data_IF_737126959834
#
_entry.id   IF_737126959834
#
_cell.length_a   1.000
_cell.length_b   1.000
_cell.length_c   1.000
_cell.angle_alpha   90.00
_cell.angle_beta   90.00
_cell.angle_gamma   90.00
#
_symmetry.space_group_name_H-M   'P 1'
#
loop_
_entity.id
_entity.type
_entity.pdbx_description
1 polymer ?
#
# COMPACT_ATOMS: atom_id res chain seq x y z
N UNK A 1 -35.49 -18.82 45.58
CA UNK A 1 -34.87 -19.47 44.52
C UNK A 1 -35.04 -18.51 43.02
N UNK A 2 -35.19 -17.86 42.43
CA UNK A 2 -34.28 -16.67 42.29
C UNK A 2 -32.65 -17.16 42.10
N UNK A 3 -32.44 -16.33 40.90
CA UNK A 3 -30.95 -17.33 40.10
C UNK A 3 -30.48 -18.25 39.80
N UNK A 4 -31.48 -18.31 38.50
CA UNK A 4 -30.97 -18.81 36.90
C UNK A 4 -31.37 -17.75 36.05
N UNK A 5 -30.08 -16.62 36.28
CA UNK A 5 -30.36 -15.49 35.09
C UNK A 5 -29.22 -16.35 33.95
N UNK A 6 -29.64 -16.61 32.97
CA UNK A 6 -29.12 -17.28 31.57
C UNK A 6 -29.23 -15.98 31.12
N UNK A 7 -28.08 -15.59 31.43
CA UNK A 7 -27.33 -14.36 30.64
C UNK A 7 -26.59 -14.58 29.39
N UNK A 8 -26.96 -15.34 28.38
CA UNK A 8 -25.78 -15.64 27.45
C UNK A 8 -25.58 -14.13 26.61
N UNK A 9 -24.50 -13.71 27.48
CA UNK A 9 -24.49 -12.64 26.72
C UNK A 9 -23.06 -13.07 25.81
N UNK A 10 -23.77 -12.76 24.38
CA UNK A 10 -23.04 -12.82 23.30
C UNK A 10 -21.82 -12.03 23.30
N UNK A 11 -21.05 -11.95 22.95
CA UNK A 11 -19.84 -11.10 23.29
C UNK A 11 -19.19 -10.84 21.66
N UNK A 12 -19.79 -10.43 20.97
CA UNK A 12 -19.65 -9.80 19.28
C UNK A 12 -18.49 -9.26 19.54
N UNK A 13 -16.98 -9.67 19.41
CA UNK A 13 -15.54 -8.77 19.14
C UNK A 13 -15.40 -8.64 17.57
N UNK A 14 -16.24 -7.64 17.65
CA UNK A 14 -16.26 -5.98 16.60
C UNK A 14 -14.51 -5.87 16.19
N UNK A 15 -13.41 -7.28 15.60
CA UNK A 15 -12.43 -6.47 15.13
C UNK A 15 -12.26 -5.43 14.45
N UNK A 16 -12.16 -4.54 14.83
CA UNK A 16 -11.57 -3.20 14.27
C UNK A 16 -10.44 -3.53 13.59
N UNK A 17 -10.48 -3.45 12.26
CA UNK A 17 -9.45 -3.41 11.19
C UNK A 17 -8.91 -2.03 11.48
N UNK A 18 -8.36 -1.48 12.27
CA UNK A 18 -7.36 0.14 12.60
C UNK A 18 -6.75 0.30 10.96
N UNK A 19 -7.34 1.39 10.51
CA UNK A 19 -6.98 1.93 9.54
C UNK A 19 -5.40 2.10 9.50
N UNK A 20 -4.65 1.86 9.68
CA UNK A 20 -3.19 2.36 9.84
C UNK A 20 -2.97 3.57 9.37
N UNK A 21 -2.82 4.24 10.15
CA UNK A 21 -2.54 6.49 9.83
C UNK A 21 -0.76 6.24 9.03
N UNK A 22 -1.03 6.03 7.96
CA UNK A 22 0.78 5.51 7.38
C UNK A 22 0.73 7.30 6.86
N UNK A 23 2.07 7.52 7.50
CA UNK A 23 2.49 8.72 6.81
C UNK A 23 3.43 8.44 5.74
N UNK A 24 3.57 9.14 4.32
CA UNK A 24 3.59 8.98 3.04
C UNK A 24 5.18 10.08 3.20
N UNK A 25 6.28 9.63 2.61
CA UNK A 25 7.56 10.48 2.44
C UNK A 25 8.10 10.13 0.81
N UNK A 26 8.35 11.76 0.26
CA UNK A 26 8.76 11.28 -1.01
C UNK A 26 10.07 11.21 -1.08
N UNK A 27 9.95 10.03 -2.25
CA UNK A 27 11.44 9.61 -2.79
C UNK A 27 11.61 9.80 -4.13
N UNK A 28 13.18 8.75 -4.65
CA UNK A 28 13.31 9.17 -6.26
C UNK A 28 12.37 7.69 -7.19
N UNK A 29 11.91 8.08 -7.67
CA UNK A 29 11.42 7.09 -8.90
C UNK A 29 12.01 6.30 -9.23
N UNK A 30 13.19 6.33 -9.56
CA UNK A 30 14.33 5.16 -10.35
C UNK A 30 15.62 4.76 -8.86
N UNK A 31 14.99 3.77 -8.48
CA UNK A 31 15.86 3.23 -7.43
C UNK A 31 17.47 2.78 -8.16
N UNK A 32 18.26 3.48 -8.67
CA UNK A 32 19.48 3.38 -9.48
C UNK A 32 20.51 4.57 -9.29
N UNK A 33 21.75 4.47 -8.52
CA UNK A 33 22.89 5.30 -8.53
C UNK A 33 23.23 6.55 -10.01
N UNK A 34 21.71 6.78 -10.40
CA UNK A 34 22.57 7.89 -11.51
C UNK A 34 21.23 9.07 -11.44
N UNK A 35 21.40 10.03 -10.70
CA UNK A 35 20.90 11.37 -11.11
C UNK A 35 20.14 11.55 -12.28
N UNK A 36 20.80 10.82 -13.23
CA UNK A 36 21.14 11.65 -14.50
C UNK A 36 19.90 11.70 -15.99
N UNK A 37 19.55 10.52 -15.58
CA UNK A 37 18.16 10.17 -16.85
C UNK A 37 17.20 11.16 -16.89
N UNK A 38 16.48 11.30 -15.99
CA UNK A 38 15.26 12.09 -16.22
C UNK A 38 15.14 13.15 -15.82
N UNK A 39 15.59 14.40 -16.78
CA UNK A 39 15.31 15.51 -16.55
C UNK A 39 14.15 16.02 -16.92
N UNK A 40 13.15 15.92 -15.99
CA UNK A 40 12.56 17.03 -15.71
C UNK A 40 11.38 17.28 -13.98
N UNK A 41 11.94 18.41 -13.76
CA UNK A 41 11.72 18.98 -12.22
C UNK A 41 9.99 18.13 -11.81
N UNK A 42 10.09 17.68 -10.40
CA UNK A 42 9.51 17.55 -9.90
C UNK A 42 7.76 16.45 -9.51
N UNK A 43 8.57 15.32 -10.28
CA UNK A 43 7.79 13.80 -10.20
C UNK A 43 8.52 13.22 -9.35
N UNK A 44 7.84 13.66 -7.70
CA UNK A 44 8.17 13.20 -6.21
C UNK A 44 7.23 11.26 -6.23
N UNK A 45 8.09 10.40 -6.48
CA UNK A 45 7.11 9.04 -6.44
C UNK A 45 7.34 9.48 -4.35
N UNK A 46 6.06 8.92 -3.94
CA UNK A 46 6.14 9.01 -2.59
C UNK A 46 6.18 7.28 -1.88
N UNK A 47 6.86 7.17 -1.13
CA UNK A 47 7.22 5.78 -0.15
C UNK A 47 6.84 5.79 1.37
N UNK A 48 6.68 5.04 1.73
CA UNK A 48 6.16 4.07 3.11
C UNK A 48 6.49 3.08 3.27
N UNK A 49 7.16 2.72 4.60
CA UNK A 49 6.99 1.37 5.05
C UNK A 49 5.50 1.18 5.72
N UNK A 50 4.48 0.17 5.61
CA UNK A 50 3.49 -0.05 6.44
C UNK A 50 4.31 -1.37 7.54
N UNK A 51 3.96 -1.44 8.36
CA UNK A 51 4.13 -2.62 9.46
C UNK A 51 2.80 -3.42 9.82
N UNK A 52 2.26 -4.14 9.01
CA UNK A 52 1.07 -5.40 9.43
C UNK A 52 1.53 -6.03 10.08
N UNK A 53 0.54 -7.10 10.78
CA UNK A 53 1.00 -8.10 11.87
C UNK A 53 0.93 -8.83 10.89
N UNK A 54 2.10 -9.76 10.74
CA UNK A 54 1.85 -11.50 10.26
C UNK A 54 1.00 -12.08 10.40
N UNK A 55 0.58 -12.27 11.61
CA UNK A 55 -0.88 -12.80 11.63
C UNK A 55 -2.19 -12.33 12.30
N UNK A 56 -3.05 -12.52 11.13
CA UNK A 56 -4.40 -11.77 11.20
C UNK A 56 -5.37 -12.46 12.70
N UNK A 57 -5.91 -11.77 13.18
CA UNK A 57 -6.20 -12.20 14.69
C UNK A 57 -7.51 -13.32 14.11
N UNK A 58 -7.60 -14.44 14.64
CA UNK A 58 -8.62 -15.37 14.41
C UNK A 58 -7.66 -16.40 12.78
N UNK A 59 -7.20 -16.14 12.31
CA UNK A 59 -6.39 -17.12 11.68
C UNK A 59 -5.08 -17.88 12.20
N UNK A 60 -4.54 -17.00 12.35
CA UNK A 60 -3.09 -17.80 13.24
C UNK A 60 -2.71 -17.02 13.97
N UNK A 61 -1.83 -17.82 15.03
CA UNK A 61 -0.77 -17.14 16.09
C UNK A 61 0.32 -17.03 15.72
N UNK A 62 1.06 -15.75 15.99
CA UNK A 62 2.42 -15.78 15.70
C UNK A 62 3.53 -16.51 16.53
N UNK A 63 4.62 -17.65 16.13
CA UNK A 63 5.52 -18.34 16.85
C UNK A 63 6.17 -17.44 17.83
N UNK A 64 6.31 -18.19 18.72
CA UNK A 64 7.18 -17.37 20.12
C UNK A 64 8.58 -17.06 19.70
N UNK A 65 9.37 -17.88 18.45
CA UNK A 65 10.20 -17.63 17.79
C UNK A 65 10.50 -16.76 16.60
N UNK A 66 9.49 -16.06 15.90
CA UNK A 66 9.37 -15.29 15.03
C UNK A 66 8.82 -13.59 15.10
N UNK A 67 8.54 -12.63 14.53
CA UNK A 67 8.61 -11.55 14.68
C UNK A 67 6.88 -11.59 14.54
N UNK A 68 5.91 -10.63 15.31
CA UNK A 68 4.62 -10.30 15.27
C UNK A 68 4.25 -9.42 13.84
N UNK A 69 4.95 -8.84 13.41
CA UNK A 69 4.53 -8.16 12.37
C UNK A 69 5.56 -8.07 11.08
N UNK A 70 5.52 -7.91 9.51
CA UNK A 70 6.39 -7.89 8.73
C UNK A 70 6.31 -6.60 8.63
N UNK A 71 7.58 -5.67 8.11
CA UNK A 71 8.15 -4.67 7.19
C UNK A 71 7.53 -4.59 5.64
N UNK A 72 6.68 -3.95 5.32
CA UNK A 72 5.98 -4.23 3.78
C UNK A 72 6.53 -2.72 3.27
N UNK A 73 7.24 -2.72 2.41
CA UNK A 73 7.46 -1.48 1.80
C UNK A 73 6.40 -0.77 0.68
N UNK A 74 5.94 0.36 0.46
CA UNK A 74 5.21 0.90 -0.68
C UNK A 74 5.52 1.94 -1.38
N UNK A 75 5.79 2.09 -2.66
CA UNK A 75 6.38 3.16 -2.89
C UNK A 75 5.20 3.08 -4.41
N UNK A 76 4.45 4.89 -4.33
CA UNK A 76 3.89 4.92 -5.43
C UNK A 76 3.64 6.00 -5.71
N UNK A 77 3.61 6.50 -7.29
CA UNK A 77 3.47 8.03 -8.22
C UNK A 77 1.47 8.30 -7.94
N UNK A 78 1.72 9.32 -7.19
CA UNK A 78 0.34 9.90 -7.41
C UNK A 78 -0.23 10.90 -8.40
N UNK A 79 -1.45 10.51 -8.94
CA UNK A 79 -2.10 11.18 -10.24
C UNK A 79 -2.29 12.16 -9.78
N UNK A 80 -2.30 13.11 -11.49
CA UNK A 80 -1.78 14.39 -10.96
C UNK A 80 -2.80 15.38 -11.69
N UNK A 81 -3.84 14.77 -12.10
CA UNK A 81 -4.99 15.44 -13.07
C UNK A 81 -5.79 15.37 -12.02
N UNK A 82 -7.15 16.18 -12.32
CA UNK A 82 -8.57 16.71 -11.63
C UNK A 82 -9.09 15.15 -11.66
N UNK A 83 -9.54 14.50 -10.80
CA UNK A 83 -10.25 13.16 -10.37
C UNK A 83 -9.53 12.60 -9.71
N UNK A 84 -8.19 12.57 -9.63
CA UNK A 84 -6.94 12.10 -9.05
C UNK A 84 -7.81 10.84 -7.57
N UNK A 85 -8.42 12.00 -6.59
CA UNK A 85 -9.26 11.24 -5.54
C UNK A 85 -10.66 10.02 -6.05
N UNK A 86 -10.76 10.14 -6.99
CA UNK A 86 -11.89 9.19 -7.34
C UNK A 86 -11.24 8.06 -8.82
N UNK A 87 -10.26 8.25 -8.86
CA UNK A 87 -9.34 6.99 -9.61
C UNK A 87 -9.07 6.11 -8.72
N UNK A 88 -9.26 4.77 -9.43
CA UNK A 88 -8.90 3.62 -9.02
C UNK A 88 -7.51 3.85 -9.29
N UNK A 89 -6.85 3.04 -8.05
CA UNK A 89 -5.62 2.96 -7.75
C UNK A 89 -4.71 1.47 -8.85
N UNK A 90 -3.66 1.68 -9.70
CA UNK A 90 -3.10 0.20 -9.87
C UNK A 90 -2.10 0.14 -9.00
N UNK A 91 -2.00 -1.36 -8.63
CA UNK A 91 -1.40 -1.48 -7.62
C UNK A 91 -0.35 -2.90 -9.08
N UNK A 92 1.25 -3.07 -8.59
CA UNK A 92 1.99 -3.95 -9.35
C UNK A 92 2.78 -4.64 -8.22
N UNK A 93 2.62 -5.84 -8.10
CA UNK A 93 3.32 -6.76 -7.43
C UNK A 93 4.19 -7.74 -8.25
N UNK A 94 5.31 -7.65 -7.72
CA UNK A 94 5.99 -8.75 -8.30
C UNK A 94 5.90 -9.93 -7.83
N UNK A 95 6.31 -11.07 -8.79
CA UNK A 95 6.15 -12.26 -8.36
C UNK A 95 7.48 -12.80 -8.25
N UNK A 96 7.53 -14.23 -7.80
CA UNK A 96 8.74 -14.78 -7.92
C UNK A 96 10.25 -14.61 -6.42
N UNK A 97 11.05 -15.07 -6.41
CA UNK A 97 11.64 -14.61 -5.48
C UNK A 97 12.99 -14.15 -6.33
N UNK A 98 13.74 -12.89 -5.77
CA UNK A 98 14.99 -11.95 -6.07
C UNK A 98 15.14 -10.97 -7.49
N UNK A 99 13.78 -10.63 -8.02
CA UNK A 99 13.91 -10.00 -9.36
C UNK A 99 14.01 -8.66 -9.13
N UNK A 100 14.40 -7.67 -9.90
CA UNK A 100 14.35 -6.17 -10.09
C UNK A 100 13.05 -5.26 -9.56
N UNK A 101 13.99 -4.15 -9.23
CA UNK A 101 12.87 -2.89 -9.13
C UNK A 101 11.89 -2.67 -9.79
N UNK A 102 10.46 -2.92 -9.81
CA UNK A 102 9.01 -2.56 -10.34
C UNK A 102 9.56 -0.89 -11.09
N UNK A 103 10.63 0.39 -10.94
CA UNK A 103 10.32 1.48 -10.79
C UNK A 103 10.21 1.88 -12.53
N UNK A 104 10.39 1.11 -13.23
CA UNK A 104 10.24 1.44 -14.95
C UNK A 104 8.78 1.15 -15.69
N UNK A 105 8.02 0.12 -14.73
CA UNK A 105 7.33 -1.28 -14.91
C UNK A 105 6.39 0.34 -14.60
N UNK A 106 6.36 0.82 -13.43
CA UNK A 106 5.38 1.46 -12.64
C UNK A 106 5.35 3.05 -13.03
N UNK A 107 6.64 3.67 -13.75
CA UNK A 107 6.33 5.00 -15.01
C UNK A 107 6.15 4.67 -16.00
N UNK A 108 6.36 3.66 -16.61
CA UNK A 108 5.84 3.52 -18.15
C UNK A 108 3.75 3.59 -17.76
N UNK A 109 3.46 2.56 -16.95
CA UNK A 109 2.48 2.42 -16.92
C UNK A 109 1.78 3.76 -16.40
N UNK A 110 2.13 4.68 -15.25
CA UNK A 110 1.51 6.06 -14.88
C UNK A 110 1.67 6.93 -15.94
N UNK A 111 2.82 7.01 -17.08
CA UNK A 111 2.98 7.89 -18.45
C UNK A 111 1.72 7.23 -18.98
N UNK A 112 1.45 6.13 -19.70
CA UNK A 112 0.10 5.39 -20.75
C UNK A 112 -1.28 6.30 -19.93
N UNK A 113 -1.41 5.50 -18.15
CA UNK A 113 -2.70 6.22 -18.08
C UNK A 113 -2.82 7.88 -18.09
N UNK A 114 -1.44 8.67 -18.19
CA UNK A 114 -1.95 9.76 -18.10
C UNK A 114 -1.97 10.75 -19.36
N UNK A 115 -1.96 9.74 -20.22
CA UNK A 115 -1.87 10.32 -22.05
C UNK A 115 -3.42 9.82 -22.14
N UNK A 116 -3.90 8.25 -22.15
CA UNK A 116 -5.19 8.34 -22.14
C UNK A 116 -6.36 8.90 -21.53
N UNK A 117 -5.88 9.64 -20.10
CA UNK A 117 -6.59 10.29 -19.31
C UNK A 117 -6.96 12.27 -20.14
N UNK A 118 -6.17 12.41 -20.79
CA UNK A 118 -5.48 13.66 -21.96
C UNK A 118 -6.57 13.39 -23.41
N UNK A 119 -6.48 12.38 -24.04
CA UNK A 119 -7.52 12.32 -24.69
C UNK A 119 -9.04 11.89 -24.54
N UNK A 120 -9.42 11.34 -23.46
CA UNK A 120 -10.87 11.62 -23.47
C UNK A 120 -11.43 12.73 -22.22
N UNK A 121 -10.58 14.18 -22.47
CA UNK A 121 -10.96 15.55 -21.79
C UNK A 121 -10.96 15.98 -23.04
N UNK A 122 -10.94 15.91 -24.16
CA UNK A 122 -11.89 16.79 -24.98
C UNK A 122 -13.16 16.87 -25.74
#
# INVERSE_FOLDING_TARGET
>A
MQLYRQVIALVVVLSQASAANVTWSPCPIITSYSEEVLGEKNQKAECVMYTPSLCHPSICETPASANATIDVFVKRIPAKKDGAESAPNAWLLQGGPGYTPMDAAMLVLYVNLCHVLRENTV
#
